data_IF_144998179657
#
_entry.id   IF_144998179657
#
_cell.length_a   1.000
_cell.length_b   1.000
_cell.length_c   1.000
_cell.angle_alpha   90.00
_cell.angle_beta   90.00
_cell.angle_gamma   90.00
#
_symmetry.space_group_name_H-M   'P 1'
#
loop_
_entity.id
_entity.type
_entity.pdbx_description
1 polymer ?
#
# COMPACT_ATOMS: atom_id res chain seq x y z
N UNK A 1 1.60 29.16 4.88
CA UNK A 1 2.20 28.28 5.08
C UNK A 1 3.00 27.78 3.87
N UNK A 2 4.72 28.10 4.10
CA UNK A 2 6.13 28.49 3.33
C UNK A 2 6.17 27.54 2.16
N UNK A 3 7.06 27.60 1.43
CA UNK A 3 7.46 27.49 0.39
C UNK A 3 8.13 26.05 1.16
N UNK A 4 9.23 26.14 2.00
CA UNK A 4 9.95 25.10 2.50
C UNK A 4 8.97 24.10 3.24
N UNK A 5 7.76 24.34 3.78
CA UNK A 5 7.12 23.65 4.27
C UNK A 5 6.37 22.55 3.00
N UNK A 6 6.39 23.02 1.90
CA UNK A 6 5.71 22.01 0.82
C UNK A 6 6.58 20.82 0.06
N UNK A 7 8.17 21.41 0.14
CA UNK A 7 9.27 20.70 0.01
C UNK A 7 9.19 19.19 0.89
N UNK A 8 8.96 19.61 2.47
CA UNK A 8 9.48 18.26 2.99
C UNK A 8 8.13 17.93 3.26
N UNK A 9 7.27 18.25 2.56
CA UNK A 9 5.79 17.12 2.79
C UNK A 9 5.51 16.40 1.03
N UNK A 10 6.70 16.79 -0.03
CA UNK A 10 6.56 16.13 -1.26
C UNK A 10 7.67 14.83 -1.06
N UNK A 11 8.60 15.35 0.24
CA UNK A 11 9.25 13.68 0.73
C UNK A 11 8.69 12.82 1.36
N UNK A 12 7.51 12.75 1.55
CA UNK A 12 6.92 11.84 2.41
C UNK A 12 6.23 11.01 1.67
N UNK A 13 6.41 9.37 1.93
CA UNK A 13 5.93 8.50 1.10
C UNK A 13 4.67 7.52 1.49
N UNK A 14 4.05 7.75 1.21
CA UNK A 14 2.45 7.20 0.99
C UNK A 14 2.23 5.66 0.94
N UNK A 15 1.97 4.62 1.35
CA UNK A 15 1.67 3.45 1.29
C UNK A 15 0.54 3.47 0.81
N UNK A 16 0.10 3.16 -0.69
CA UNK A 16 -1.40 2.71 -1.21
C UNK A 16 -1.79 1.01 -0.68
N UNK A 17 -2.97 0.96 -0.26
CA UNK A 17 -2.89 -0.48 0.51
C UNK A 17 -4.12 -0.74 -0.27
N UNK A 18 -4.83 -1.59 -1.80
CA UNK A 18 -5.85 -1.98 -1.73
C UNK A 18 -5.85 -3.77 -2.78
N UNK A 19 -7.01 -4.15 -2.82
CA UNK A 19 -7.50 -5.10 -3.48
C UNK A 19 -6.08 -5.83 -4.47
N UNK A 20 -5.91 -4.89 -5.48
CA UNK A 20 -5.54 -5.28 -6.64
C UNK A 20 -4.94 -3.84 -6.93
N UNK A 21 -4.62 -4.30 -8.38
CA UNK A 21 -4.16 -3.62 -9.53
C UNK A 21 -4.80 -2.56 -10.56
N UNK A 22 -6.19 -2.31 -10.33
CA UNK A 22 -7.30 -1.60 -11.18
C UNK A 22 -6.91 -0.38 -11.96
N UNK A 23 -7.98 -0.32 -13.01
CA UNK A 23 -7.71 1.63 -13.69
C UNK A 23 -8.06 2.36 -12.69
N UNK A 24 -8.80 2.44 -11.74
CA UNK A 24 -8.80 3.02 -10.38
C UNK A 24 -7.87 3.81 -9.67
N UNK A 25 -7.33 1.89 -9.39
CA UNK A 25 -6.27 2.09 -8.27
C UNK A 25 -4.73 3.08 -9.37
N UNK A 26 -4.84 2.76 -10.57
CA UNK A 26 -3.74 3.43 -11.02
C UNK A 26 -3.48 5.17 -11.66
N UNK A 27 -5.06 5.22 -11.68
CA UNK A 27 -5.98 6.78 -11.92
C UNK A 27 -5.03 7.52 -10.73
N UNK A 28 -5.75 6.59 -9.12
CA UNK A 28 -5.33 7.27 -8.11
C UNK A 28 -3.85 7.34 -7.86
N UNK A 29 -3.00 6.77 -7.83
CA UNK A 29 -1.14 6.64 -7.61
C UNK A 29 -1.03 7.41 -8.45
N UNK A 30 -1.25 7.53 -9.56
CA UNK A 30 -0.92 8.88 -10.51
C UNK A 30 -0.95 9.93 -10.03
N UNK A 31 -2.20 10.24 -9.45
CA UNK A 31 -2.58 11.59 -9.33
C UNK A 31 -1.46 12.25 -8.16
N UNK A 32 -1.72 11.32 -6.91
CA UNK A 32 -0.60 11.60 -6.17
C UNK A 32 0.74 11.85 -6.26
N UNK A 33 1.74 11.25 -7.21
CA UNK A 33 2.71 11.15 -7.67
C UNK A 33 2.33 12.70 -8.40
N UNK A 34 1.45 12.86 -9.45
CA UNK A 34 1.47 14.06 -9.60
C UNK A 34 1.44 15.45 -8.87
N UNK A 35 1.24 15.26 -7.99
CA UNK A 35 1.18 16.02 -6.45
C UNK A 35 2.48 16.24 -6.18
N UNK A 36 3.50 15.03 -6.42
CA UNK A 36 5.29 15.24 -6.28
C UNK A 36 5.67 14.16 -4.95
N UNK A 37 4.25 13.60 -3.93
CA UNK A 37 4.38 12.50 -3.46
C UNK A 37 5.57 11.50 -4.09
N UNK A 38 5.72 10.80 -3.10
CA UNK A 38 6.40 9.28 -2.90
C UNK A 38 5.40 8.21 -2.66
N UNK A 39 5.19 7.57 -3.48
CA UNK A 39 3.78 6.24 -3.38
C UNK A 39 3.98 5.33 -3.92
N UNK A 40 3.83 4.10 -2.97
CA UNK A 40 3.84 2.70 -2.77
C UNK A 40 3.17 2.12 -2.75
N UNK A 41 2.56 1.11 -3.66
CA UNK A 41 1.39 -0.06 -3.38
C UNK A 41 1.26 -1.17 -2.99
N UNK A 42 0.59 -1.70 -2.44
CA UNK A 42 0.58 -2.92 -1.79
C UNK A 42 -1.09 -3.66 -1.78
N UNK A 43 -0.80 -4.83 -2.58
CA UNK A 43 -1.83 -5.31 -2.95
C UNK A 43 -2.40 -6.61 -2.02
N UNK A 44 -3.82 -6.58 -1.26
CA UNK A 44 -4.17 -7.95 -0.70
C UNK A 44 -4.29 -9.17 -1.77
N UNK A 45 -4.64 -9.14 -2.73
CA UNK A 45 -4.46 -10.35 -3.50
C UNK A 45 -3.40 -11.38 -3.86
N UNK A 46 -2.36 -10.53 -3.73
CA UNK A 46 -1.12 -11.11 -3.85
C UNK A 46 -0.46 -11.64 -1.97
N UNK A 47 -1.22 -11.47 -0.83
CA UNK A 47 -0.63 -12.09 0.23
C UNK A 47 -0.82 -13.98 -0.24
N UNK A 48 0.67 -14.21 0.27
CA UNK A 48 0.83 -15.33 0.45
C UNK A 48 0.97 -16.29 -1.24
N UNK A 49 0.99 -15.54 -2.02
CA UNK A 49 1.77 -16.25 -3.42
C UNK A 49 3.16 -15.70 -3.46
N UNK A 50 3.93 -17.03 -4.06
CA UNK A 50 5.20 -16.68 -3.93
C UNK A 50 5.75 -15.81 -5.21
N UNK A 51 6.69 -15.24 -5.03
CA UNK A 51 7.13 -13.85 -5.62
C UNK A 51 7.25 -14.92 -7.14
N UNK A 52 6.44 -14.25 -8.51
CA UNK A 52 6.69 -14.55 -9.65
C UNK A 52 7.81 -13.55 -9.72
N UNK A 53 8.92 -14.08 -10.33
CA UNK A 53 10.42 -13.60 -10.01
C UNK A 53 10.14 -12.25 -11.07
N UNK A 54 11.08 -11.58 -10.25
CA UNK A 54 11.93 -10.46 -10.27
C UNK A 54 12.66 -10.30 -11.55
N UNK A 55 11.49 -9.92 -12.61
CA UNK A 55 11.61 -9.30 -13.73
C UNK A 55 11.11 -8.36 -14.13
N UNK A 56 10.40 -7.52 -13.27
CA UNK A 56 10.45 -5.86 -14.25
C UNK A 56 10.91 -4.98 -13.08
N UNK A 57 12.12 -5.08 -12.63
CA UNK A 57 12.94 -3.54 -12.11
C UNK A 57 12.89 -3.13 -13.25
N UNK A 58 11.97 -2.62 -13.79
CA UNK A 58 11.76 -1.53 -15.31
C UNK A 58 10.73 -0.61 -14.29
N UNK A 59 11.34 0.87 -14.04
CA UNK A 59 10.22 1.56 -14.01
C UNK A 59 9.06 1.50 -15.18
N UNK A 60 8.17 0.82 -14.77
CA UNK A 60 7.22 1.10 -15.63
C UNK A 60 6.39 2.61 -15.68
N UNK A 61 7.33 3.16 -16.55
CA UNK A 61 6.85 5.03 -16.73
C UNK A 61 5.62 5.18 -16.27
N UNK A 62 5.49 5.52 -15.15
CA UNK A 62 3.91 6.19 -14.62
C UNK A 62 3.59 5.03 -13.48
N UNK A 63 4.36 3.99 -13.40
CA UNK A 63 3.03 2.82 -12.38
C UNK A 63 4.34 3.66 -10.74
N UNK A 64 3.37 3.87 -9.68
CA UNK A 64 4.41 3.49 -8.58
C UNK A 64 5.27 2.11 -7.94
N UNK A 65 6.11 2.05 -7.26
CA UNK A 65 6.67 0.94 -6.32
C UNK A 65 5.47 0.20 -6.04
N UNK A 66 5.90 -1.21 -6.06
CA UNK A 66 5.43 -2.27 -5.40
C UNK A 66 5.92 -3.13 -4.31
N UNK A 67 5.26 -2.61 -3.34
CA UNK A 67 5.35 -3.36 -1.85
C UNK A 67 5.14 -4.81 -2.17
N UNK A 68 6.20 -5.53 -1.25
CA UNK A 68 5.38 -7.23 -1.39
C UNK A 68 5.32 -7.90 0.08
N UNK A 69 4.15 -8.80 0.24
CA UNK A 69 4.32 -9.66 1.02
C UNK A 69 5.56 -10.59 1.47
N UNK A 70 5.82 -10.51 2.92
CA UNK A 70 7.64 -11.16 3.04
C UNK A 70 6.90 -12.78 2.73
N UNK A 71 7.77 -13.78 2.59
CA UNK A 71 8.31 -14.79 2.02
C UNK A 71 7.22 -15.80 3.14
N UNK A 72 6.14 -16.85 3.25
CA UNK A 72 5.68 -17.37 3.96
C UNK A 72 4.31 -16.42 4.62
N UNK A 73 4.01 -15.27 4.49
CA UNK A 73 3.25 -15.01 4.40
C UNK A 73 1.57 -15.65 4.37
N UNK A 74 0.97 -15.47 5.55
CA UNK A 74 -0.83 -16.17 5.25
C UNK A 74 -1.58 -16.29 3.74
N UNK A 75 -1.40 -17.19 3.08
CA UNK A 75 -2.78 -17.11 1.83
C UNK A 75 -4.08 -16.66 2.81
N UNK A 76 -4.81 -15.17 2.28
CA UNK A 76 -6.53 -15.20 2.49
C UNK A 76 -6.94 -15.87 1.35
N UNK A 77 -8.17 -16.41 1.86
CA UNK A 77 -9.26 -16.82 1.25
C UNK A 77 -10.72 -15.82 1.14
N UNK A 78 -10.49 -15.84 2.56
CA UNK A 78 -11.62 -14.79 2.78
C UNK A 78 -11.58 -13.78 3.89
N UNK A 79 -12.34 -12.60 4.09
CA UNK A 79 -12.37 -11.61 5.40
C UNK A 79 -11.88 -11.96 6.37
N UNK A 80 -12.35 -13.61 7.07
CA UNK A 80 -11.89 -14.13 8.24
C UNK A 80 -10.64 -14.26 7.92
N UNK A 81 -9.91 -14.41 7.24
CA UNK A 81 -8.17 -15.19 7.22
C UNK A 81 -7.42 -13.32 7.24
N UNK A 82 -7.98 -12.36 6.93
CA UNK A 82 -7.12 -10.91 6.67
C UNK A 82 -6.63 -11.13 8.22
N UNK A 83 -7.18 -10.93 9.44
CA UNK A 83 -6.04 -11.06 10.47
C UNK A 83 -5.12 -11.21 10.87
N UNK A 84 -4.65 -12.66 9.91
CA UNK A 84 -3.97 -13.40 10.49
C UNK A 84 -2.70 -12.86 9.18
N UNK A 85 -3.06 -12.32 8.71
CA UNK A 85 -1.81 -11.33 7.91
C UNK A 85 -1.06 -9.96 8.75
N UNK A 86 -1.76 -9.54 9.73
CA UNK A 86 -0.99 -8.45 10.74
C UNK A 86 0.71 -8.52 11.14
N UNK A 87 1.19 -9.84 11.53
CA UNK A 87 2.66 -9.71 11.64
C UNK A 87 3.45 -9.42 10.42
N UNK A 88 2.92 -10.38 8.90
CA UNK A 88 3.34 -9.83 7.56
C UNK A 88 3.08 -8.32 7.03
N UNK A 89 2.29 -7.90 7.91
CA UNK A 89 1.56 -6.80 7.18
C UNK A 89 2.82 -4.91 8.19
N UNK A 90 3.28 -5.86 9.23
CA UNK A 90 4.02 -4.94 10.11
C UNK A 90 5.18 -5.16 9.46
N UNK A 91 5.73 -6.06 8.96
CA UNK A 91 7.20 -6.29 8.26
C UNK A 91 7.16 -5.11 7.04
N UNK A 92 5.99 -5.62 6.11
CA UNK A 92 5.92 -4.65 5.00
C UNK A 92 5.76 -2.79 5.40
N UNK A 93 4.98 -2.33 7.17
CA UNK A 93 5.42 -1.25 7.06
C UNK A 93 6.55 -0.60 7.63
N UNK A 94 7.73 -1.46 8.51
CA UNK A 94 8.86 -1.37 8.63
C UNK A 94 10.06 -1.54 7.36
N UNK A 95 9.66 -2.15 6.53
CA UNK A 95 10.25 -2.21 5.28
C UNK A 95 10.12 -0.74 4.52
N UNK A 96 9.13 -0.44 4.60
CA UNK A 96 8.36 0.92 3.47
C UNK A 96 8.75 1.88 4.24
N UNK A 97 8.31 1.74 5.29
CA UNK A 97 8.28 2.98 6.26
C UNK A 97 7.39 4.56 5.57
N UNK A 98 6.10 3.78 5.49
CA UNK A 98 5.93 5.16 4.85
C UNK A 98 5.01 6.21 6.11
N UNK A 99 5.19 7.20 5.43
CA UNK A 99 4.94 8.29 6.56
C UNK A 99 2.77 8.15 6.45
N UNK A 100 2.68 7.98 5.43
CA UNK A 100 1.10 7.88 5.73
C UNK A 100 0.52 6.81 5.01
N UNK A 101 -0.53 5.75 6.06
CA UNK A 101 -1.21 4.53 5.47
C UNK A 101 -2.48 5.23 4.70
N UNK A 102 -2.31 4.67 3.39
CA UNK A 102 -4.19 5.05 2.82
C UNK A 102 -4.16 3.65 2.08
N UNK A 103 -5.54 3.26 2.82
CA UNK A 103 -6.12 1.22 2.50
C UNK A 103 -7.39 1.76 3.11
N UNK A 104 -8.01 0.61 1.92
CA UNK A 104 -9.22 0.34 1.94
C UNK A 104 -9.24 -0.59 0.59
N UNK A 105 -10.58 -1.42 0.91
CA UNK A 105 -11.84 -0.86 1.53
C UNK A 105 -11.76 -1.25 3.05
N UNK A 106 -12.77 -1.29 3.61
CA UNK A 106 -12.93 -0.79 4.79
C UNK A 106 -12.54 -2.41 5.68
N UNK A 107 -13.49 -3.37 4.65
CA UNK A 107 -13.90 -4.93 5.35
C UNK A 107 -12.63 -5.49 5.14
N UNK A 108 -11.07 -4.87 4.52
CA UNK A 108 -10.31 -5.75 4.27
C UNK A 108 -9.33 -4.63 4.55
N UNK A 109 -8.54 -4.39 3.95
CA UNK A 109 -7.01 -4.01 3.45
C UNK A 109 -7.13 -2.74 4.92
N UNK A 110 -8.73 -1.29 5.06
CA UNK A 110 -8.68 -0.80 5.76
C UNK A 110 -8.82 -1.48 7.36
N UNK A 111 -9.60 -2.84 7.21
CA UNK A 111 -9.65 -3.16 8.39
C UNK A 111 -8.38 -3.77 8.84
N UNK A 112 -7.21 -4.12 8.47
CA UNK A 112 -5.70 -4.88 8.53
C UNK A 112 -5.18 -3.52 8.60
N UNK A 113 -5.34 -2.44 8.49
CA UNK A 113 -4.65 -1.38 8.66
C UNK A 113 -4.75 -0.63 9.91
N UNK A 114 -6.26 -0.59 10.28
CA UNK A 114 -6.34 -0.62 11.52
C UNK A 114 -6.52 -1.28 12.47
N UNK A 115 -6.11 -2.94 12.41
CA UNK A 115 -5.40 -3.60 13.59
C UNK A 115 -3.59 -3.45 13.62
N UNK A 116 -3.39 -2.86 12.29
CA UNK A 116 -1.92 -2.46 12.84
C UNK A 116 -1.24 -1.29 13.70
N UNK A 117 -2.15 -0.46 13.93
CA UNK A 117 -2.51 0.61 15.06
C UNK A 117 -1.53 1.62 14.46
N UNK A 118 -1.15 1.70 12.75
CA UNK A 118 -0.51 2.47 12.08
C UNK A 118 -0.89 3.89 12.07
N UNK A 119 -0.43 5.39 12.52
CA UNK A 119 -0.97 6.19 12.43
C UNK A 119 0.35 7.53 11.45
N UNK A 120 -0.14 7.67 10.68
CA UNK A 120 -1.92 8.92 10.33
C UNK A 120 -2.23 7.88 8.91
N UNK A 121 -3.42 7.03 9.33
CA UNK A 121 -3.97 6.15 8.15
C UNK A 121 -5.04 7.07 7.94
N UNK A 122 -5.75 6.91 6.48
CA UNK A 122 -6.34 7.58 5.78
C UNK A 122 -7.20 5.83 5.56
N UNK A 123 -8.51 5.88 6.22
CA UNK A 123 -9.24 5.07 5.04
C UNK A 123 -10.17 5.54 4.40
N UNK A 124 -10.07 4.61 2.97
CA UNK A 124 -11.22 4.64 1.95
C UNK A 124 -12.26 3.20 1.84
N UNK A 125 -13.79 3.95 2.32
CA UNK A 125 -14.28 3.09 2.08
C UNK A 125 -15.01 2.06 0.99
N UNK A 126 -13.96 2.65 -0.53
CA UNK A 126 -14.36 2.06 -1.37
C UNK A 126 -13.42 0.93 -1.76
N UNK A 127 -13.56 0.56 -2.64
CA UNK A 127 -12.26 -0.71 -3.08
C UNK A 127 -12.14 -0.31 -4.20
N UNK A 128 -11.56 -1.32 -5.14
CA UNK A 128 -11.15 -1.46 -6.71
C UNK A 128 -11.27 -2.73 -7.55
#
# INVERSE_FOLDING_TARGET
MGHAGREGLRALRILYFSLGDTVHDRRFLQRIADFGYEVWSLQLSDAGRARRDERTSGATSGAAPRASWPKGAPIVKGPEDVPSLLPAFRDVLADVRPAVLHAGPTQSCGYLAALSEFHPFLLMSWGS
#
